data_IF_467821108786
#
_entry.id   IF_467821108786
#
_cell.length_a   1.000
_cell.length_b   1.000
_cell.length_c   1.000
_cell.angle_alpha   90.00
_cell.angle_beta   90.00
_cell.angle_gamma   90.00
#
_symmetry.space_group_name_H-M   'P 1'
#
loop_
_entity.id
_entity.type
_entity.pdbx_description
1 polymer ?
#
# COMPACT_ATOMS: atom_id res chain seq x y z
N UNK A 1 -7.55 17.13 2.94
CA UNK A 1 -6.39 16.23 2.45
C UNK A 1 -6.91 15.00 2.91
N UNK A 2 -6.00 13.96 1.98
CA UNK A 2 -6.88 12.24 2.39
C UNK A 2 -5.36 11.76 2.34
N UNK A 3 -5.30 10.99 3.27
CA UNK A 3 -4.00 10.06 3.44
C UNK A 3 -4.24 8.54 2.58
N UNK A 4 -3.44 8.50 1.56
CA UNK A 4 -3.58 6.85 1.30
C UNK A 4 -2.02 6.11 1.64
N UNK A 5 -2.86 4.91 2.15
CA UNK A 5 -1.42 4.63 2.81
C UNK A 5 -1.35 3.05 1.66
N UNK A 6 -0.43 2.23 0.88
CA UNK A 6 -0.35 1.23 0.49
C UNK A 6 0.62 0.45 1.19
N UNK A 7 0.43 -0.51 1.16
CA UNK A 7 1.06 -0.92 2.77
C UNK A 7 1.40 -2.45 2.17
N UNK A 8 2.63 -2.66 1.62
CA UNK A 8 3.10 -3.73 0.74
C UNK A 8 3.56 -5.03 2.11
N UNK A 9 3.36 -6.16 1.97
CA UNK A 9 3.55 -7.63 2.99
C UNK A 9 3.73 -8.72 1.99
N UNK A 10 4.74 -9.79 2.76
CA UNK A 10 4.51 -10.98 2.41
C UNK A 10 3.29 -11.67 2.36
N UNK A 11 3.28 -12.04 3.71
CA UNK A 11 1.73 -12.64 3.57
C UNK A 11 0.71 -11.62 4.86
N UNK A 12 -0.57 -11.72 4.99
CA UNK A 12 -1.01 -11.44 6.22
C UNK A 12 -0.47 -10.80 7.81
N UNK A 13 0.15 -12.24 7.72
CA UNK A 13 0.69 -12.03 9.43
C UNK A 13 1.95 -11.43 9.79
N UNK A 14 2.78 -10.34 8.45
CA UNK A 14 3.42 -9.78 8.49
C UNK A 14 3.28 -8.01 8.27
N UNK A 15 1.83 -8.10 7.54
CA UNK A 15 1.21 -6.88 7.86
C UNK A 15 1.55 -6.35 9.55
N UNK A 16 2.75 -5.92 9.93
CA UNK A 16 2.55 -4.79 11.30
C UNK A 16 1.93 -3.70 11.55
N UNK A 17 1.15 -3.73 13.00
CA UNK A 17 0.25 -3.30 13.30
C UNK A 17 -0.96 -3.11 12.71
N UNK A 18 -1.87 -4.01 12.03
CA UNK A 18 -2.47 -4.03 11.09
C UNK A 18 -4.06 -3.82 12.27
N UNK A 19 -4.40 -4.54 13.39
CA UNK A 19 -5.40 -3.56 14.46
C UNK A 19 -4.86 -2.09 14.66
N UNK A 20 -4.26 -1.87 14.94
CA UNK A 20 -4.23 -0.43 14.98
C UNK A 20 -4.28 0.74 14.43
N UNK A 21 -3.40 -0.13 12.51
CA UNK A 21 -3.78 1.05 11.68
C UNK A 21 -5.56 0.65 11.17
N UNK A 22 -6.48 -0.18 11.08
CA UNK A 22 -7.63 -0.74 10.42
C UNK A 22 -8.30 0.22 11.83
N UNK A 23 -7.71 0.32 13.02
CA UNK A 23 -8.56 1.22 14.31
C UNK A 23 -8.65 2.96 13.94
N UNK A 24 -7.47 3.05 13.01
CA UNK A 24 -7.40 4.10 12.71
C UNK A 24 -8.06 4.71 11.46
N UNK A 25 -7.95 3.58 10.49
CA UNK A 25 -8.47 4.05 9.47
C UNK A 25 -10.02 4.03 9.02
N UNK A 26 -10.78 4.08 10.52
CA UNK A 26 -12.01 4.48 10.33
C UNK A 26 -12.50 6.14 9.99
N UNK A 27 -11.49 6.72 9.92
CA UNK A 27 -11.45 8.24 9.63
C UNK A 27 -11.47 8.42 8.21
N UNK A 28 -12.74 9.23 7.73
CA UNK A 28 -12.60 9.26 6.00
C UNK A 28 -11.36 10.27 5.62
N UNK A 29 -10.43 10.30 6.78
CA UNK A 29 -9.38 11.13 5.96
C UNK A 29 -8.06 9.83 5.88
N UNK A 30 -8.18 8.92 6.63
CA UNK A 30 -6.84 7.74 6.34
C UNK A 30 -7.86 6.40 5.70
N UNK A 31 -7.42 5.99 4.48
CA UNK A 31 -7.07 5.41 3.63
C UNK A 31 -5.97 3.67 3.89
N UNK A 32 -6.14 2.80 4.08
CA UNK A 32 -4.99 1.95 4.41
C UNK A 32 -5.52 0.72 3.29
N UNK A 33 -4.45 0.36 2.47
CA UNK A 33 -4.79 -0.43 1.61
C UNK A 33 -3.24 -1.79 1.86
N UNK A 34 -4.18 -2.65 2.47
CA UNK A 34 -2.93 -3.88 2.28
C UNK A 34 -3.05 -4.84 0.99
N UNK A 35 -1.11 -4.69 0.54
CA UNK A 35 -1.10 -5.08 -0.66
C UNK A 35 0.29 -6.89 -0.37
N UNK A 36 -0.50 -7.86 -0.47
CA UNK A 36 0.54 -8.98 -0.54
C UNK A 36 1.03 -9.87 -1.29
N UNK A 37 2.16 -10.14 -1.40
CA UNK A 37 3.07 -10.54 -2.35
C UNK A 37 3.34 -12.39 -2.49
N UNK A 38 2.15 -12.53 -1.48
CA UNK A 38 2.13 -14.06 -1.24
C UNK A 38 0.92 -14.31 -0.45
N UNK A 39 -0.11 -13.83 -0.46
CA UNK A 39 -1.44 -14.05 -0.15
C UNK A 39 -1.68 -15.51 -0.22
N UNK A 40 -2.23 -16.01 1.00
CA UNK A 40 -3.41 -17.66 0.74
C UNK A 40 -4.48 -17.47 1.00
N UNK A 41 -5.15 -18.57 0.56
CA UNK A 41 -6.40 -18.92 -0.82
C UNK A 41 -8.03 -17.61 -0.01
N UNK A 42 -7.55 -17.27 1.60
CA UNK A 42 -8.20 -16.75 2.05
C UNK A 42 -8.39 -15.33 1.48
N UNK A 43 -6.81 -14.65 1.20
CA UNK A 43 -7.12 -13.08 1.39
C UNK A 43 -8.06 -13.04 -0.34
N UNK A 44 -9.03 -11.51 0.24
CA UNK A 44 -10.11 -10.86 -0.61
C UNK A 44 -9.40 -9.86 -0.68
N UNK A 45 -8.27 -9.20 -0.53
CA UNK A 45 -7.58 -7.96 -0.61
C UNK A 45 -6.74 -8.08 -2.09
N UNK A 46 -6.21 -6.79 -2.07
CA UNK A 46 -4.97 -6.60 -3.09
C UNK A 46 -3.71 -7.50 -3.25
N UNK A 47 -3.28 -8.11 -4.64
CA UNK A 47 -1.85 -8.71 -4.33
C UNK A 47 -0.79 -8.40 -5.38
N UNK A 48 0.61 -8.58 -5.36
CA UNK A 48 1.27 -8.33 -6.00
C UNK A 48 2.78 -7.66 -5.36
N UNK A 49 3.96 -7.49 -6.42
CA UNK A 49 4.91 -6.98 -5.80
C UNK A 49 4.96 -5.73 -6.60
N UNK A 50 5.49 -4.54 -5.96
CA UNK A 50 5.63 -3.35 -6.38
C UNK A 50 6.06 -3.43 -7.61
N UNK A 51 5.28 -2.60 -8.67
CA UNK A 51 5.63 -2.30 -10.08
C UNK A 51 5.05 -1.01 -10.81
N UNK A 52 5.17 -0.12 -12.18
CA UNK A 52 4.64 0.77 -12.17
C UNK A 52 3.12 0.29 -12.54
N UNK A 53 2.51 -0.70 -13.37
CA UNK A 53 1.41 -0.90 -13.65
C UNK A 53 0.87 -1.01 -12.39
N UNK A 54 1.19 -1.77 -11.43
CA UNK A 54 0.13 -1.59 -10.25
C UNK A 54 -0.03 -0.40 -9.22
N UNK A 55 1.20 0.57 -9.06
CA UNK A 55 1.37 1.69 -8.67
C UNK A 55 0.18 2.51 -10.26
N UNK A 56 0.42 2.79 -10.79
CA UNK A 56 -0.48 3.48 -11.93
C UNK A 56 -1.89 3.18 -11.36
N UNK A 57 -2.79 1.36 -11.23
CA UNK A 57 -3.79 0.92 -10.74
C UNK A 57 -4.36 1.68 -9.33
N UNK A 58 -3.25 1.67 -8.78
CA UNK A 58 -3.63 1.54 -7.45
C UNK A 58 -3.31 3.64 -6.75
N UNK A 59 -2.71 4.10 -7.53
CA UNK A 59 -2.53 5.88 -7.40
C UNK A 59 -3.66 6.40 -8.07
N UNK A 60 -4.06 5.77 -9.52
CA UNK A 60 -4.16 6.43 -10.53
C UNK A 60 -3.18 7.75 -11.05
N UNK A 61 -4.01 9.00 -11.51
CA UNK A 61 -3.45 10.18 -12.12
C UNK A 61 -3.08 11.40 -10.71
N UNK A 62 -2.51 11.29 -10.53
CA UNK A 62 -2.05 12.43 -8.99
C UNK A 62 -2.45 13.48 -9.57
N UNK A 63 -3.10 14.25 -8.23
CA UNK A 63 -3.59 15.82 -8.50
C UNK A 63 -2.33 16.45 -8.34
N UNK A 64 -2.20 17.65 -9.21
CA UNK A 64 -1.27 18.48 -9.20
C UNK A 64 -0.47 19.24 -7.67
N UNK A 65 -1.30 18.56 -6.66
CA UNK A 65 -0.52 18.88 -4.88
C UNK A 65 -0.43 18.10 -4.18
N UNK A 66 -0.38 16.38 -4.92
CA UNK A 66 -0.22 15.52 -4.24
C UNK A 66 1.60 15.22 -3.99
N UNK A 67 1.71 14.74 -3.10
CA UNK A 67 3.10 13.93 -2.28
C UNK A 67 3.17 12.62 -2.12
N UNK A 68 3.87 12.01 -2.15
CA UNK A 68 4.38 10.13 -2.47
C UNK A 68 5.37 10.52 -1.82
N UNK A 69 5.47 9.60 -0.75
CA UNK A 69 6.83 8.79 0.48
C UNK A 69 6.51 7.73 0.12
N UNK A 70 8.21 7.28 0.29
CA UNK A 70 8.11 5.83 -0.13
C UNK A 70 9.15 5.71 1.22
N UNK A 71 8.59 4.41 1.06
CA UNK A 71 10.14 3.36 2.27
C UNK A 71 9.96 1.99 2.40
N UNK A 72 11.08 1.70 2.49
CA UNK A 72 11.09 0.30 2.27
C UNK A 72 12.74 -0.55 2.09
N UNK A 73 12.45 -1.63 1.56
CA UNK A 73 13.97 -1.91 1.64
C UNK A 73 14.35 -0.98 -0.11
N UNK A 74 15.69 -1.42 -0.08
CA UNK A 74 16.24 -0.70 -1.48
C UNK A 74 15.64 -0.96 -2.69
N UNK A 75 15.40 -2.38 -2.70
CA UNK A 75 15.02 -2.76 -3.86
C UNK A 75 13.76 -2.08 -4.38
N UNK A 76 12.50 -2.10 -3.34
CA UNK A 76 11.25 -1.73 -3.36
C UNK A 76 11.39 -0.13 -3.57
N UNK A 77 12.15 0.62 -2.71
CA UNK A 77 12.23 1.88 -3.35
C UNK A 77 12.49 2.33 -4.48
N UNK A 78 13.68 1.96 -5.08
CA UNK A 78 14.53 1.79 -6.12
C UNK A 78 12.91 1.62 -7.51
N UNK A 79 12.17 0.74 -7.16
CA UNK A 79 11.32 0.31 -8.26
C UNK A 79 9.74 0.99 -7.70
N UNK A 80 9.61 1.70 -6.87
CA UNK A 80 8.91 2.28 -6.64
C UNK A 80 8.69 4.11 -7.23
N UNK A 81 10.00 4.16 -7.77
CA UNK A 81 10.58 5.57 -8.14
C UNK A 81 10.94 5.64 -9.62
N UNK A 82 10.21 5.06 -10.03
CA UNK A 82 10.13 4.93 -11.50
C UNK A 82 8.44 5.85 -11.88
#
# INVERSE_FOLDING_TARGET
MTIDVLFFNKEEKNIFYSSQLRKISTSKRLTITDILSQPDDSWQGQHGIVSETLLKELIGDPRALSCIFICGPILFTNTAHT
#
